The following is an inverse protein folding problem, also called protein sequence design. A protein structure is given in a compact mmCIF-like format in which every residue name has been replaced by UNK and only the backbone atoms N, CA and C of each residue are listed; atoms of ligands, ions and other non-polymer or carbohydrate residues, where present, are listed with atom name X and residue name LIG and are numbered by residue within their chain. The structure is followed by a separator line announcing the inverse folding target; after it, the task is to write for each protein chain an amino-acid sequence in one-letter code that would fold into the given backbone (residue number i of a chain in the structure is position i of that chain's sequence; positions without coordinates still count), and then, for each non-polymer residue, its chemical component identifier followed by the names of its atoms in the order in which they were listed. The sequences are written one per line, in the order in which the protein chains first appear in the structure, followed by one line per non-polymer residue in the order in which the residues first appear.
data_IF_726424308680
#
_entry.id   IF_726424308680
#
_cell.length_a   1.000
_cell.length_b   1.000
_cell.length_c   1.000
_cell.angle_alpha   90.00
_cell.angle_beta   90.00
_cell.angle_gamma   90.00
#
_symmetry.space_group_name_H-M   'P 1'
#
loop_
_entity.id
_entity.type
_entity.pdbx_description
1 polymer ?
#
# COMPACT_ATOMS: atom_id res chain seq x y z
N UNK A 1 -9.45 5.36 -0.74
CA UNK A 1 -8.40 4.19 -1.55
C UNK A 1 -9.30 3.37 -2.30
N UNK A 2 -8.67 3.45 -3.63
CA UNK A 2 -8.76 2.63 -4.80
C UNK A 2 -8.62 1.42 -4.42
N UNK A 3 -9.52 0.19 -4.44
CA UNK A 3 -9.25 -0.79 -4.83
C UNK A 3 -9.24 -1.37 -5.92
N UNK A 4 -8.43 -2.15 -7.05
CA UNK A 4 -7.63 -2.46 -7.84
C UNK A 4 -7.69 -4.40 -8.19
N UNK A 5 -8.51 -4.60 -6.60
CA UNK A 5 -8.95 -6.75 -7.21
C UNK A 5 -7.40 -6.98 -6.63
N UNK A 6 -8.05 -8.49 -7.78
CA UNK A 6 -6.59 -9.23 -7.56
C UNK A 6 -5.78 -9.21 -9.05
N UNK A 7 -4.75 -8.40 -8.50
CA UNK A 7 -3.62 -7.71 -9.24
C UNK A 7 -2.39 -8.61 -9.12
N UNK A 8 -1.67 -8.15 -10.06
CA UNK A 8 -0.30 -8.23 -9.95
C UNK A 8 0.91 -7.52 -9.55
N UNK A 9 2.10 -7.54 -8.86
CA UNK A 9 3.01 -6.69 -8.75
C UNK A 9 2.83 -5.16 -9.80
N UNK A 10 3.33 -5.65 -10.98
CA UNK A 10 3.41 -4.53 -11.87
C UNK A 10 2.17 -3.56 -12.02
N UNK A 11 0.92 -4.43 -11.81
CA UNK A 11 -0.92 -3.49 -12.29
C UNK A 11 -0.40 -2.53 -10.61
N UNK A 12 0.07 -2.75 -9.39
CA UNK A 12 0.20 -1.78 -8.76
C UNK A 12 0.83 -0.02 -9.01
N UNK A 13 2.14 -0.39 -9.42
CA UNK A 13 3.33 0.03 -9.94
C UNK A 13 2.50 0.88 -11.52
N UNK A 14 1.67 0.24 -11.88
CA UNK A 14 1.12 0.82 -13.27
C UNK A 14 -0.55 2.04 -12.96
N UNK A 15 -0.93 1.50 -12.03
CA UNK A 15 -2.15 2.44 -11.46
C UNK A 15 -1.61 3.59 -10.11
N UNK A 16 -0.45 3.26 -9.39
CA UNK A 16 -0.32 4.01 -8.81
C UNK A 16 0.22 5.27 -9.66
N UNK A 17 1.45 4.93 -11.09
CA UNK A 17 1.51 6.32 -11.51
C UNK A 17 0.72 6.33 -12.23
N UNK A 18 -0.18 5.97 -13.39
CA UNK A 18 -1.05 6.16 -13.59
C UNK A 18 -2.38 6.83 -13.10
N UNK A 19 -2.72 6.56 -12.13
CA UNK A 19 -3.59 7.31 -11.49
C UNK A 19 -3.02 8.81 -10.41
N UNK A 20 -1.81 8.53 -10.45
CA UNK A 20 -1.18 9.94 -9.71
C UNK A 20 -1.46 9.66 -8.15
N UNK A 21 -1.55 8.40 -7.82
CA UNK A 21 -1.78 8.19 -6.33
C UNK A 21 -0.62 8.36 -5.49
N UNK A 22 -0.58 9.14 -4.53
CA UNK A 22 0.71 9.01 -3.23
C UNK A 22 1.11 8.11 -3.46
N UNK A 23 0.80 6.42 -3.08
CA UNK A 23 1.10 5.06 -2.84
C UNK A 23 -0.26 4.55 -3.50
N UNK A 24 0.73 2.90 -3.63
CA UNK A 24 -0.10 1.40 -3.22
C UNK A 24 0.49 0.75 -2.11
N UNK A 25 -0.45 -0.38 -2.09
CA UNK A 25 -0.31 -1.61 -1.60
C UNK A 25 -0.62 -2.40 -1.91
N UNK A 26 0.30 -3.79 -2.42
CA UNK A 26 -0.12 -4.91 -2.50
C UNK A 26 0.05 -5.85 -1.71
N UNK A 27 -0.70 -6.66 -1.27
CA UNK A 27 -0.92 -7.89 -0.09
C UNK A 27 -0.51 -8.81 -0.92
N UNK A 28 0.52 -9.24 -0.52
CA UNK A 28 1.72 -10.96 -1.59
C UNK A 28 2.34 -11.16 -0.94
N UNK A 29 2.36 -12.52 -0.80
CA UNK A 29 3.74 -13.57 -0.43
C UNK A 29 5.07 -13.71 -1.61
N UNK A 30 4.34 -12.77 -2.65
CA UNK A 30 5.51 -13.33 -4.13
C UNK A 30 5.34 -15.34 -4.16
N UNK A 31 6.34 -15.53 -3.82
CA UNK A 31 7.03 -16.90 -4.23
C UNK A 31 6.61 -17.68 -3.00
N UNK A 32 6.49 -16.96 -1.78
CA UNK A 32 6.20 -18.02 -0.54
C UNK A 32 5.47 -18.95 -0.42
N UNK A 33 5.54 -19.63 0.47
CA UNK A 33 4.39 -20.76 1.05
C UNK A 33 3.20 -20.28 0.96
N UNK A 34 2.27 -20.83 1.05
CA UNK A 34 0.57 -20.74 0.88
C UNK A 34 0.25 -20.24 2.08
N UNK A 35 1.02 -20.28 3.57
CA UNK A 35 0.82 -19.75 5.00
C UNK A 35 1.19 -18.39 5.09
N UNK A 36 1.82 -18.11 3.77
CA UNK A 36 2.75 -16.64 4.18
C UNK A 36 1.83 -15.63 3.64
N UNK A 37 2.00 -14.43 4.09
CA UNK A 37 1.17 -13.37 3.68
C UNK A 37 2.24 -11.75 3.74
N UNK A 38 2.40 -10.66 3.20
CA UNK A 38 3.46 -9.52 3.37
C UNK A 38 2.59 -8.31 2.65
N UNK A 39 2.75 -7.43 2.46
CA UNK A 39 2.92 -6.26 1.80
C UNK A 39 3.95 -6.05 0.92
N UNK A 40 4.06 -5.51 -0.04
CA UNK A 40 5.25 -4.28 -0.85
C UNK A 40 3.90 -3.68 -0.91
N UNK A 41 5.01 -1.82 -0.77
CA UNK A 41 5.06 -1.00 -1.05
C UNK A 41 5.18 0.01 -1.93
N UNK A 42 4.48 1.08 -2.11
CA UNK A 42 4.97 1.96 -3.54
C UNK A 42 4.75 3.53 -2.87
N UNK A 43 5.20 4.13 -3.47
CA UNK A 43 5.00 5.71 -2.92
C UNK A 43 5.17 6.63 -4.37
N UNK A 44 4.74 7.52 -4.32
CA UNK A 44 4.62 8.55 -5.83
C UNK A 44 5.61 8.10 -6.89
N UNK A 45 5.11 8.23 -8.11
CA UNK A 45 5.69 8.14 -9.07
C UNK A 45 6.16 6.63 -9.53
N UNK A 46 5.61 5.64 -8.36
CA UNK A 46 5.83 4.50 -8.92
C UNK A 46 6.85 4.21 -8.15
N UNK A 47 7.47 4.31 -7.17
CA UNK A 47 8.71 4.33 -6.49
C UNK A 47 8.66 3.16 -5.47
N UNK A 48 9.74 2.15 -5.42
CA UNK A 48 9.02 1.07 -4.41
C UNK A 48 9.77 1.38 -2.94
N UNK A 49 9.36 0.92 -1.76
CA UNK A 49 9.87 1.36 -0.31
C UNK A 49 10.39 0.23 0.06
N UNK A 50 11.56 0.57 0.65
CA UNK A 50 12.39 -0.63 0.88
C UNK A 50 12.95 -0.20 2.51
N UNK A 51 14.14 -0.91 3.09
CA UNK A 51 14.35 -0.35 4.30
C UNK A 51 15.15 0.65 4.26
N UNK A 52 15.58 1.37 3.25
CA UNK A 52 16.54 2.53 2.87
C UNK A 52 15.68 3.76 2.50
N UNK A 53 14.48 3.46 1.93
CA UNK A 53 13.76 4.05 1.45
C UNK A 53 12.10 4.35 1.86
N UNK A 54 12.11 3.80 3.21
CA UNK A 54 10.67 4.24 4.09
C UNK A 54 10.20 3.45 4.95
N UNK A 55 11.34 2.34 4.45
CA UNK A 55 10.11 0.70 5.64
C UNK A 55 10.31 1.17 7.00
N UNK A 56 12.20 1.20 7.02
CA UNK A 56 12.24 1.31 8.56
C UNK A 56 11.97 2.25 9.13
N UNK A 57 11.07 3.62 9.17
CA UNK A 57 10.51 4.79 9.48
C UNK A 57 8.66 4.26 9.70
N UNK A 58 8.01 3.56 8.57
CA UNK A 58 7.08 2.71 8.78
C UNK A 58 7.41 2.11 10.45
N UNK A 59 8.09 0.90 10.43
CA UNK A 59 8.47 -0.24 11.76
C UNK A 59 8.33 1.06 12.74
N UNK A 60 9.17 2.06 12.73
CA UNK A 60 9.92 2.56 13.98
C UNK A 60 7.77 2.98 14.57
N UNK A 61 7.68 3.80 13.48
CA UNK A 61 5.97 4.57 13.84
C UNK A 61 5.05 3.36 14.30
N UNK A 62 5.03 2.31 13.83
CA UNK A 62 4.25 1.14 13.96
C UNK A 62 4.59 0.85 15.48
N UNK A 63 5.68 0.52 15.75
CA UNK A 63 6.30 0.21 16.90
C UNK A 63 6.31 0.80 17.99
N UNK A 64 6.19 2.25 17.47
CA UNK A 64 5.68 3.29 18.80
C UNK A 64 4.22 3.55 18.81
N UNK A 65 4.01 3.09 18.11
CA UNK A 65 2.07 3.55 17.87
C UNK A 65 1.58 4.67 18.87
N UNK A 66 2.06 5.27 18.76
CA UNK A 66 1.96 6.65 18.76
C UNK A 66 1.54 7.64 17.57
N UNK A 67 0.28 7.60 17.14
CA UNK A 67 0.01 7.75 15.66
C UNK A 67 -1.17 9.46 16.18
N UNK A 68 -1.10 10.65 15.83
CA UNK A 68 -1.90 11.46 15.81
C UNK A 68 -3.42 11.43 15.53
N UNK A 69 -4.37 12.38 16.64
CA UNK A 69 -5.59 12.00 16.38
C UNK A 69 -6.09 12.21 15.14
N UNK A 70 -6.82 11.30 14.18
CA UNK A 70 -7.33 11.60 13.12
C UNK A 70 -8.43 12.49 12.87
N UNK A 71 -8.50 13.05 11.99
CA UNK A 71 -9.12 14.26 11.32
C UNK A 71 -10.07 13.75 10.78
N UNK A 72 -11.52 13.56 11.67
CA UNK A 72 -12.73 12.35 10.71
C UNK A 72 -12.76 13.00 9.60
N UNK A 73 -13.07 14.64 9.24
CA UNK A 73 -13.58 15.14 8.07
C UNK A 73 -12.52 15.15 6.85
N UNK A 74 -11.36 14.54 7.43
CA UNK A 74 -10.22 13.89 6.08
C UNK A 74 -9.85 12.74 6.06
N UNK A 75 -10.81 11.89 6.60
CA UNK A 75 -10.75 10.32 6.45
C UNK A 75 -11.04 10.15 5.11
N UNK A 76 -10.25 9.73 4.49
CA UNK A 76 -10.29 8.56 2.97
C UNK A 76 -11.42 7.90 2.95
N UNK A 77 -12.12 7.46 1.99
CA UNK A 77 -13.57 6.98 2.13
C UNK A 77 -12.71 5.22 1.17
N UNK A 78 -13.07 4.03 1.34
CA UNK A 78 -12.74 2.94 0.67
C UNK A 78 -13.87 2.83 -0.49
N UNK A 79 -13.84 2.16 -1.78
CA UNK A 79 -14.19 2.01 -2.58
C UNK A 79 -14.37 0.35 -3.39
N UNK A 80 -14.54 -0.29 -3.17
CA UNK A 80 -14.49 -1.81 -3.94
C UNK A 80 -15.09 -1.79 -5.55
N UNK A 81 -14.15 -1.70 -6.33
CA UNK A 81 -14.48 -2.22 -7.75
C UNK A 81 -15.38 -3.53 -7.53
N UNK A 82 -16.18 -3.45 -7.52
CA UNK A 82 -16.71 -5.34 -7.90
C UNK A 82 -17.12 -5.38 -9.25
N UNK A 83 -15.86 -6.25 -9.59
CA UNK A 83 -15.92 -6.65 -11.04
C UNK A 83 -16.90 -8.23 -10.40
N UNK A 84 -17.75 -8.20 -11.62
CA UNK A 84 -18.61 -9.44 -11.56
C UNK A 84 -17.87 -10.67 -10.85
#
# INVERSE_FOLDING_TARGET
MLDIGLSGTEEIYFATFHLGVDGGIEVTASHNPMDYNGMKLVREGARPISGDTGLRDVQRLAEANDFPPVNEAKRGSYKKNRSA
#
